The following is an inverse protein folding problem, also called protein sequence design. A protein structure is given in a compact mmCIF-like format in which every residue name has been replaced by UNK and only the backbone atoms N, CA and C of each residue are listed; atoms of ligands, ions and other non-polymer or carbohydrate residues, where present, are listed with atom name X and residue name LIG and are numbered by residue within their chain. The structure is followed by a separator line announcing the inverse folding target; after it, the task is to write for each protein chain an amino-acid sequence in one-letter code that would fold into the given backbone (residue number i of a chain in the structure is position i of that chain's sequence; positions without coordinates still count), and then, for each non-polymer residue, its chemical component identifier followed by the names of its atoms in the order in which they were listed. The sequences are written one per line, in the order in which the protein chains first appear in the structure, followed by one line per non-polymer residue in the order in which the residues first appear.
data_IF_672682448721
#
_entry.id   IF_672682448721
#
_cell.length_a   1.000
_cell.length_b   1.000
_cell.length_c   1.000
_cell.angle_alpha   90.00
_cell.angle_beta   90.00
_cell.angle_gamma   90.00
#
_symmetry.space_group_name_H-M   'P 1'
#
loop_
_entity.id
_entity.type
_entity.pdbx_description
1 polymer ?
#
# COMPACT_ATOMS: atom_id res chain seq x y z
N UNK A 1 0.26 -0.39 -16.47
CA UNK A 1 -0.59 -0.22 -17.48
C UNK A 1 -1.82 -1.15 -16.37
N UNK A 2 -3.24 -0.81 -16.40
CA UNK A 2 -4.22 -1.49 -15.90
C UNK A 2 -4.99 -2.37 -16.77
N UNK A 3 -5.45 -3.69 -16.90
CA UNK A 3 -5.16 -4.25 -14.96
C UNK A 3 -4.03 -4.87 -14.85
N UNK A 4 -2.77 -5.17 -13.60
CA UNK A 4 -1.64 -5.44 -13.70
C UNK A 4 -1.47 -6.93 -14.17
N UNK A 5 -0.24 -7.40 -14.99
CA UNK A 5 0.44 -8.75 -15.21
C UNK A 5 1.22 -9.19 -14.63
N UNK A 6 1.15 -10.65 -14.81
CA UNK A 6 2.70 -11.33 -14.15
C UNK A 6 3.47 -11.20 -14.76
N UNK A 7 4.68 -11.23 -13.98
CA UNK A 7 6.49 -10.74 -14.17
C UNK A 7 6.32 -9.23 -14.37
N UNK A 8 4.93 -8.75 -14.53
CA UNK A 8 5.43 -6.93 -14.72
C UNK A 8 5.60 -6.15 -13.58
N UNK A 9 6.04 -5.45 -13.60
CA UNK A 9 6.35 -4.31 -12.38
C UNK A 9 5.17 -3.77 -12.52
N UNK A 10 4.59 -3.95 -11.33
CA UNK A 10 3.55 -2.81 -10.95
C UNK A 10 4.03 -1.73 -9.71
N UNK A 11 3.61 -0.55 -10.22
CA UNK A 11 3.89 0.57 -9.33
C UNK A 11 2.59 1.46 -9.05
N UNK A 12 2.13 0.89 -7.43
CA UNK A 12 0.92 2.06 -7.36
C UNK A 12 1.72 3.34 -6.22
N UNK A 13 1.15 4.33 -6.88
CA UNK A 13 1.30 5.71 -6.03
C UNK A 13 0.00 6.78 -5.70
N UNK A 14 0.14 7.17 -4.52
CA UNK A 14 -1.09 7.74 -3.87
C UNK A 14 -0.79 8.83 -3.56
N UNK A 15 -1.57 10.48 -3.96
CA UNK A 15 -1.77 11.78 -3.54
C UNK A 15 -2.52 11.75 -2.25
N UNK A 16 -1.75 12.49 -1.43
CA UNK A 16 -3.12 13.35 -0.66
C UNK A 16 -2.29 14.23 0.05
N UNK A 17 -3.42 14.88 0.90
CA UNK A 17 -2.90 15.42 2.02
C UNK A 17 -3.04 15.09 3.43
N UNK A 18 -2.10 15.41 3.97
CA UNK A 18 -1.32 15.31 6.01
C UNK A 18 -2.30 15.93 6.25
N UNK A 19 -3.19 15.87 6.97
CA UNK A 19 -3.52 16.65 7.82
C UNK A 19 -2.72 17.61 9.43
N UNK A 20 -2.14 16.20 9.40
CA UNK A 20 -1.36 16.46 10.89
C UNK A 20 0.13 16.12 10.61
N UNK A 21 1.07 16.95 11.11
CA UNK A 21 2.64 16.40 10.89
C UNK A 21 2.85 15.17 11.95
N UNK A 22 3.74 14.16 11.09
CA UNK A 22 4.25 12.84 11.35
C UNK A 22 5.81 12.63 11.45
N UNK A 23 6.35 12.19 12.75
CA UNK A 23 7.75 12.09 11.93
C UNK A 23 8.11 10.23 12.17
N UNK A 24 7.01 9.32 12.64
CA UNK A 24 7.36 7.93 12.27
C UNK A 24 5.77 7.48 12.13
N UNK A 25 5.69 6.07 11.89
CA UNK A 25 4.47 5.28 11.78
C UNK A 25 5.18 3.88 10.94
N UNK A 26 4.21 3.15 10.49
CA UNK A 26 3.95 1.83 9.93
C UNK A 26 3.15 1.20 9.34
N UNK A 27 3.01 0.78 8.12
CA UNK A 27 2.12 0.41 7.21
C UNK A 27 2.35 -1.10 7.48
N UNK A 28 0.33 -1.54 7.49
CA UNK A 28 0.28 -3.08 7.29
C UNK A 28 -0.18 -3.02 5.47
N UNK A 29 0.34 -3.82 5.42
CA UNK A 29 -0.48 -4.86 3.72
C UNK A 29 -0.68 -6.20 3.80
N UNK A 30 -1.48 -5.87 3.49
CA UNK A 30 -2.46 -7.29 3.32
C UNK A 30 -2.99 -7.93 1.61
N UNK A 31 -3.13 -8.91 0.98
CA UNK A 31 -3.22 -9.59 0.35
C UNK A 31 -4.24 -10.36 0.27
N UNK A 32 -5.64 -10.48 -0.46
CA UNK A 32 -6.30 -11.44 -0.51
C UNK A 32 -7.04 -11.92 -1.68
N UNK A 33 -6.97 -12.74 -1.55
CA UNK A 33 -7.23 -13.90 -2.72
C UNK A 33 -8.43 -14.72 -2.93
N UNK A 34 -9.21 -14.41 -3.61
CA UNK A 34 -10.65 -15.02 -3.07
C UNK A 34 -11.35 -14.98 -2.06
N UNK A 35 -10.81 -14.13 -1.29
CA UNK A 35 -11.55 -13.92 0.23
C UNK A 35 -10.19 -14.73 1.35
N UNK A 36 -9.43 -15.34 1.05
CA UNK A 36 -8.44 -15.76 1.38
C UNK A 36 -7.58 -14.55 1.71
N UNK A 37 -6.77 -14.09 3.02
CA UNK A 37 -6.44 -13.63 3.13
C UNK A 37 -4.11 -14.14 3.38
N UNK A 38 -3.39 -13.62 2.64
CA UNK A 38 -2.33 -14.05 2.51
C UNK A 38 -1.74 -12.99 3.71
N UNK A 39 -0.44 -13.74 4.38
CA UNK A 39 0.64 -12.98 5.30
C UNK A 39 0.58 -11.68 5.12
N UNK A 40 0.67 -10.64 6.13
CA UNK A 40 0.55 -9.02 6.11
C UNK A 40 1.58 -8.75 6.15
N UNK A 41 2.11 -8.33 5.73
CA UNK A 41 3.51 -7.15 5.54
C UNK A 41 3.64 -5.85 6.51
N UNK A 42 3.96 -6.23 7.72
CA UNK A 42 4.42 -4.92 8.30
C UNK A 42 5.42 -4.50 8.12
N UNK A 43 5.83 -3.08 7.99
CA UNK A 43 6.96 -2.36 7.83
C UNK A 43 6.98 -0.64 8.29
N UNK A 44 8.15 0.09 8.33
CA UNK A 44 7.66 1.24 8.89
C UNK A 44 7.45 2.36 7.36
N UNK A 45 6.88 3.11 7.58
CA UNK A 45 6.60 4.39 6.52
C UNK A 45 7.21 5.00 5.76
N UNK A 46 8.75 4.69 6.14
CA UNK A 46 10.17 5.57 5.24
C UNK A 46 10.05 4.54 4.40
N UNK A 47 9.89 2.99 5.08
CA UNK A 47 10.16 2.07 3.77
C UNK A 47 9.26 2.08 2.16
N UNK A 48 8.15 2.57 2.19
CA UNK A 48 7.02 3.47 1.15
C UNK A 48 7.63 4.23 0.53
N UNK A 49 9.17 4.52 0.49
CA UNK A 49 9.64 5.86 -0.01
C UNK A 49 9.36 7.13 0.04
N UNK A 50 8.49 7.27 1.29
CA UNK A 50 7.42 8.45 2.04
C UNK A 50 8.39 9.29 2.38
N UNK A 51 8.50 10.52 1.84
CA UNK A 51 9.01 11.83 2.72
C UNK A 51 7.69 12.56 4.17
N UNK A 52 8.37 11.80 5.47
CA UNK A 52 7.17 11.80 6.13
C UNK A 52 6.80 13.32 6.11
N UNK A 53 5.56 13.54 6.44
CA UNK A 53 5.51 15.35 6.72
C UNK A 53 6.04 15.90 7.96
N UNK A 54 6.76 16.69 7.77
CA UNK A 54 6.83 17.43 9.34
C UNK A 54 5.65 18.25 9.92
N UNK A 55 5.15 18.40 8.34
CA UNK A 55 3.93 19.71 8.77
C UNK A 55 2.59 19.34 7.88
N UNK A 56 1.08 19.49 8.19
CA UNK A 56 0.46 19.58 7.22
C UNK A 56 1.05 19.94 5.92
N UNK A 57 0.09 18.81 4.59
CA UNK A 57 0.50 19.64 3.73
C UNK A 57 0.67 18.32 2.72
N UNK A 58 0.75 18.83 1.21
CA UNK A 58 1.02 18.11 0.34
C UNK A 58 1.88 16.70 0.62
N UNK A 59 1.35 15.36 0.31
CA UNK A 59 1.75 13.60 -0.01
C UNK A 59 1.44 12.83 -0.97
N UNK A 60 2.82 12.64 -1.17
CA UNK A 60 2.94 11.65 -2.80
C UNK A 60 3.67 10.21 -1.61
N UNK A 61 3.09 9.32 -2.33
CA UNK A 61 3.24 8.08 -1.44
C UNK A 61 3.40 6.77 -2.61
N UNK A 62 4.56 5.82 -2.35
CA UNK A 62 4.35 5.34 -3.20
C UNK A 62 4.19 3.55 -2.57
N UNK A 63 3.12 3.28 -2.27
CA UNK A 63 2.46 2.60 -1.74
C UNK A 63 3.06 1.19 -1.98
N UNK A 64 3.28 0.67 -3.49
CA UNK A 64 4.46 -0.29 -3.52
C UNK A 64 4.82 -0.54 -4.75
N UNK A 65 5.93 -0.78 -5.43
CA UNK A 65 6.39 -1.87 -6.17
C UNK A 65 6.42 -3.52 -5.90
N UNK A 66 5.79 -4.02 -6.99
CA UNK A 66 5.65 -4.86 -6.76
C UNK A 66 5.73 -6.31 -7.79
N UNK A 67 6.32 -7.12 -8.30
CA UNK A 67 6.06 -7.70 -9.38
C UNK A 67 4.83 -9.05 -8.96
N UNK A 68 4.00 -9.30 -9.83
CA UNK A 68 3.22 -10.70 -9.77
C UNK A 68 3.68 -11.91 -10.04
N UNK A 69 3.79 -12.81 -9.19
CA UNK A 69 4.66 -13.85 -9.85
C UNK A 69 3.83 -14.32 -10.61
N UNK A 70 4.53 -15.61 -11.79
CA UNK A 70 3.92 -16.18 -12.62
C UNK A 70 2.99 -17.63 -12.13
N UNK A 71 3.22 -17.96 -11.11
CA UNK A 71 2.80 -18.86 -10.76
C UNK A 71 1.70 -18.44 -9.73
N UNK A 72 1.24 -17.01 -10.10
CA UNK A 72 -0.03 -16.25 -9.17
C UNK A 72 -1.12 -16.92 -10.29
N UNK A 73 -2.44 -17.21 -9.34
CA UNK A 73 -3.45 -17.97 -10.24
C UNK A 73 -4.48 -17.26 -10.48
N UNK A 74 -4.84 -17.14 -11.79
CA UNK A 74 -6.19 -16.02 -11.98
C UNK A 74 -7.34 -15.90 -11.30
N UNK A 75 -7.55 -14.77 -10.93
CA UNK A 75 -8.84 -14.64 -10.35
C UNK A 75 -9.30 -13.21 -9.32
N UNK A 76 -9.84 -12.70 -8.55
CA UNK A 76 -10.14 -11.83 -7.90
C UNK A 76 -8.86 -11.24 -6.60
N UNK A 77 -8.01 -10.63 -6.72
CA UNK A 77 -7.40 -9.67 -5.98
C UNK A 77 -7.95 -8.43 -5.26
N UNK A 78 -7.51 -8.25 -3.91
CA UNK A 78 -7.94 -7.59 -2.91
C UNK A 78 -6.78 -7.65 -2.72
N UNK A 79 -6.41 -5.45 -2.91
CA UNK A 79 -4.92 -5.31 -1.82
C UNK A 79 -5.44 -4.11 -0.31
N UNK A 80 -5.16 -4.39 0.68
CA UNK A 80 -5.48 -3.31 1.91
C UNK A 80 -3.71 -2.95 1.85
N UNK A 81 -3.39 -1.32 2.02
CA UNK A 81 -2.68 -1.12 2.82
C UNK A 81 -3.53 0.06 3.60
N UNK A 82 -3.01 0.33 4.83
CA UNK A 82 -3.56 1.12 5.78
C UNK A 82 -1.99 1.38 6.94
N UNK A 83 -2.36 2.45 6.62
CA UNK A 83 -0.64 3.12 7.70
C UNK A 83 -1.19 4.18 8.61
N UNK A 84 -0.68 3.86 9.87
CA UNK A 84 -0.74 4.28 10.88
C UNK A 84 0.42 5.16 11.71
N UNK A 85 0.31 6.35 12.68
CA UNK A 85 1.09 6.85 13.77
C UNK A 85 1.30 5.73 14.80
N UNK A 86 1.87 5.07 14.95
CA UNK A 86 2.27 4.50 16.61
C UNK A 86 0.69 3.96 17.11
N UNK A 87 0.08 3.57 16.45
CA UNK A 87 -0.92 2.80 16.50
C UNK A 87 -2.70 3.58 16.71
N UNK A 88 -2.53 4.72 16.78
CA UNK A 88 -3.01 6.26 17.31
C UNK A 88 -3.75 6.84 16.41
N UNK A 89 -3.59 6.98 15.22
CA UNK A 89 -3.97 7.60 13.56
C UNK A 89 -3.83 7.01 12.69
N UNK A 90 -4.58 6.60 11.66
CA UNK A 90 -4.69 6.22 10.45
C UNK A 90 -4.65 7.18 9.60
N UNK A 91 -3.46 7.19 9.19
CA UNK A 91 -2.82 7.83 7.81
C UNK A 91 -3.08 7.62 6.62
N UNK A 92 -3.31 6.56 6.36
CA UNK A 92 -3.94 6.08 4.61
C UNK A 92 -4.87 4.90 4.82
N UNK A 93 -5.33 5.11 4.49
CA UNK A 93 -6.42 3.63 4.07
C UNK A 93 -6.81 3.15 2.58
N UNK A 94 -5.82 2.43 2.17
CA UNK A 94 -6.58 2.11 0.39
C UNK A 94 -6.72 0.49 0.15
N UNK A 95 -7.61 0.44 -0.77
CA UNK A 95 -8.25 -0.89 -0.96
C UNK A 95 -7.75 -0.82 -2.50
N UNK A 96 -7.37 -1.45 -2.92
CA UNK A 96 -7.22 -2.08 -4.63
C UNK A 96 -7.57 -2.96 -4.88
N UNK A 97 -8.74 -3.43 -5.76
CA UNK A 97 -9.22 -4.88 -6.68
C UNK A 97 -8.95 -4.44 -8.10
N UNK A 98 -8.29 -5.87 -8.21
CA UNK A 98 -7.82 -6.22 -9.60
C UNK A 98 -8.76 -7.83 -10.12
N UNK A 99 -9.23 -8.27 -10.94
CA UNK A 99 -8.63 -9.41 -11.64
C UNK A 99 -7.44 -9.72 -12.22
N UNK A 100 -6.68 -10.93 -12.13
CA UNK A 100 -5.74 -11.12 -12.58
C UNK A 100 -5.99 -12.23 -13.41
#
# INVERSE_FOLDING_TARGET
MWPPKRNELLTVSVSGVAKESFIYGNYNKTIVYRGYSLPSIIGPLDDLGIKLPTHPGPLKMIIFNATIPEVAPEGQYDLYVKASEQDHFEVLCVKISWEL
#
